data_IF_317322021357
#
_entry.id   IF_317322021357
#
_cell.length_a   1.000
_cell.length_b   1.000
_cell.length_c   1.000
_cell.angle_alpha   90.00
_cell.angle_beta   90.00
_cell.angle_gamma   90.00
#
_symmetry.space_group_name_H-M   'P 1'
#
loop_
_entity.id
_entity.type
_entity.pdbx_description
1 polymer ?
#
# COMPACT_ATOMS: atom_id res chain seq x y z
N UNK A 1 -18.96 43.94 14.56
CA UNK A 1 -17.56 43.28 14.71
C UNK A 1 -16.88 43.32 13.34
N UNK A 2 -16.25 44.14 12.86
CA UNK A 2 -15.27 43.82 11.94
C UNK A 2 -13.90 43.33 12.71
N UNK A 3 -14.04 41.85 12.28
CA UNK A 3 -12.63 40.89 12.80
C UNK A 3 -11.73 41.19 11.68
N UNK A 4 -9.99 41.01 12.48
CA UNK A 4 -9.14 41.40 11.04
C UNK A 4 -8.99 39.83 10.23
N UNK A 5 -10.34 39.26 10.07
CA UNK A 5 -10.51 38.01 9.40
C UNK A 5 -11.22 37.74 8.84
N UNK A 6 -12.30 39.00 8.25
CA UNK A 6 -13.00 39.54 7.55
C UNK A 6 -12.56 40.04 6.60
N UNK A 7 -12.27 39.60 5.27
CA UNK A 7 -11.64 39.92 4.14
C UNK A 7 -12.58 40.47 3.14
N UNK A 8 -14.07 39.52 2.92
CA UNK A 8 -14.92 39.87 1.99
C UNK A 8 -16.11 39.87 2.94
N UNK A 9 -17.00 40.71 2.26
CA UNK A 9 -18.62 41.19 3.24
C UNK A 9 -19.40 39.55 3.26
N UNK A 10 -19.34 38.86 1.83
CA UNK A 10 -19.55 37.33 2.56
C UNK A 10 -18.89 36.48 2.27
N UNK A 11 -18.51 35.45 4.01
CA UNK A 11 -17.68 34.48 3.81
C UNK A 11 -18.20 33.04 2.66
N UNK A 12 -17.42 33.43 1.70
CA UNK A 12 -17.68 31.84 0.90
C UNK A 12 -16.89 31.15 1.29
N UNK A 13 -17.05 29.77 1.58
CA UNK A 13 -16.47 28.71 1.08
C UNK A 13 -15.99 27.85 0.45
N UNK A 14 -14.25 28.12 0.07
CA UNK A 14 -14.06 27.95 -1.23
C UNK A 14 -12.66 26.45 -0.92
N UNK A 15 -12.56 25.61 -2.57
CA UNK A 15 -11.83 24.43 -1.83
C UNK A 15 -10.68 24.97 -1.42
N UNK A 16 -9.74 25.90 -1.53
CA UNK A 16 -9.12 26.00 -0.74
C UNK A 16 -9.10 26.09 0.64
N UNK A 17 -9.80 26.97 1.21
CA UNK A 17 -10.37 27.13 2.66
C UNK A 17 -10.41 25.81 3.27
N UNK A 18 -11.69 24.64 2.71
CA UNK A 18 -11.36 23.47 2.96
C UNK A 18 -10.50 22.67 3.20
N UNK A 19 -9.62 23.03 2.10
CA UNK A 19 -8.78 22.38 1.97
C UNK A 19 -6.89 22.61 3.16
N UNK A 20 -7.44 23.85 3.40
CA UNK A 20 -6.66 24.01 4.93
C UNK A 20 -6.74 23.56 6.07
N UNK A 21 -8.43 23.24 6.29
CA UNK A 21 -9.08 22.73 7.15
C UNK A 21 -8.53 21.48 7.31
N UNK A 22 -8.75 20.76 6.18
CA UNK A 22 -8.44 18.91 6.06
C UNK A 22 -6.80 18.62 6.75
N UNK A 23 -6.51 19.67 5.96
CA UNK A 23 -4.58 19.59 6.10
C UNK A 23 -4.14 19.89 7.79
N UNK A 24 -4.72 20.37 8.56
CA UNK A 24 -4.38 21.01 9.53
C UNK A 24 -4.41 20.40 10.70
N UNK A 25 -3.21 19.58 11.07
CA UNK A 25 -2.79 18.88 12.41
C UNK A 25 -3.63 19.24 13.52
N UNK A 26 -3.87 20.81 13.58
CA UNK A 26 -4.42 21.24 15.26
C UNK A 26 -5.70 20.22 15.57
N UNK A 27 -6.43 20.28 14.04
CA UNK A 27 -7.68 19.21 14.65
C UNK A 27 -7.67 17.89 15.30
N UNK A 28 -6.14 17.11 15.25
CA UNK A 28 -6.16 15.87 16.09
C UNK A 28 -5.54 16.35 17.23
N UNK A 29 -5.36 17.86 18.10
CA UNK A 29 -4.25 17.73 18.90
C UNK A 29 -3.18 18.34 18.85
N UNK A 30 -2.62 18.29 17.91
CA UNK A 30 -1.11 18.65 17.72
C UNK A 30 -0.74 20.19 17.31
N UNK A 31 -0.38 20.57 17.98
CA UNK A 31 0.33 22.39 17.87
C UNK A 31 1.74 22.07 17.25
N UNK A 32 1.80 22.90 15.84
CA UNK A 32 2.86 22.81 14.94
C UNK A 32 3.40 24.16 15.53
N UNK A 33 4.54 24.89 15.62
CA UNK A 33 5.11 26.43 15.73
C UNK A 33 6.10 26.61 14.47
N UNK A 34 6.52 27.50 14.33
CA UNK A 34 7.57 27.74 13.61
C UNK A 34 7.30 27.64 11.99
N UNK A 35 6.50 27.41 11.42
CA UNK A 35 5.95 27.68 10.23
C UNK A 35 6.33 28.07 8.74
N UNK A 36 6.43 29.09 9.85
CA UNK A 36 7.15 30.91 9.07
C UNK A 36 8.39 31.51 9.85
N UNK A 37 8.92 31.95 9.43
CA UNK A 37 10.31 32.74 9.63
C UNK A 37 11.09 33.69 8.40
N UNK A 38 11.84 34.39 9.09
CA UNK A 38 12.86 35.05 8.64
C UNK A 38 14.25 34.51 8.31
N UNK A 39 15.06 34.71 6.71
CA UNK A 39 15.89 34.45 6.82
C UNK A 39 17.16 34.27 7.30
N UNK A 40 17.62 35.74 7.66
CA UNK A 40 18.24 36.18 9.00
C UNK A 40 17.09 37.27 9.65
N UNK A 41 18.42 37.79 10.86
CA UNK A 41 17.47 39.28 11.12
C UNK A 41 17.35 40.69 10.59
N UNK A 42 18.42 40.80 9.47
CA UNK A 42 18.41 42.38 8.71
C UNK A 42 17.31 41.37 7.29
N UNK A 43 16.82 40.67 6.91
CA UNK A 43 16.22 40.62 6.02
C UNK A 43 14.58 40.32 6.30
N UNK A 44 13.68 41.33 6.20
CA UNK A 44 12.27 40.85 6.85
C UNK A 44 11.48 40.66 5.75
N UNK A 45 11.79 39.59 5.29
CA UNK A 45 11.25 38.88 4.29
C UNK A 45 10.71 37.52 5.18
N UNK A 46 9.18 37.33 5.32
CA UNK A 46 8.73 35.57 5.99
C UNK A 46 8.84 34.82 4.55
N UNK A 47 9.76 33.75 4.98
CA UNK A 47 9.19 32.70 4.09
C UNK A 47 8.83 31.50 5.07
N UNK A 48 8.21 30.35 3.99
CA UNK A 48 7.83 29.31 4.88
C UNK A 48 9.35 28.52 5.03
N UNK A 49 8.96 28.00 6.49
CA UNK A 49 10.23 26.84 6.84
C UNK A 49 10.22 25.45 6.43
N UNK A 50 10.52 24.60 6.18
CA UNK A 50 11.08 23.17 5.94
C UNK A 50 10.14 22.49 7.02
N UNK A 51 9.18 21.11 6.88
CA UNK A 51 8.20 20.70 8.15
C UNK A 51 9.77 20.21 9.18
N UNK A 52 10.82 20.12 9.16
CA UNK A 52 11.70 19.39 9.77
C UNK A 52 12.03 20.41 10.97
N UNK A 53 11.89 21.89 10.20
CA UNK A 53 12.33 22.58 11.70
C UNK A 53 10.93 23.30 11.78
N UNK A 54 9.72 22.56 11.96
CA UNK A 54 8.66 22.92 12.61
C UNK A 54 8.65 22.08 14.33
N UNK A 55 8.96 23.16 15.12
CA UNK A 55 7.99 22.55 16.84
C UNK A 55 6.64 22.23 16.22
N UNK A 56 7.04 21.08 16.39
CA UNK A 56 5.55 20.31 16.90
C UNK A 56 5.19 19.36 17.99
N UNK A 57 4.36 19.63 18.95
CA UNK A 57 4.27 19.34 19.97
C UNK A 57 2.48 18.40 20.12
N UNK A 58 2.42 17.03 20.43
CA UNK A 58 1.35 16.62 20.40
C UNK A 58 0.62 16.33 21.52
N UNK A 59 -0.80 16.02 21.76
CA UNK A 59 -1.66 16.29 22.54
C UNK A 59 -1.25 17.61 23.55
N UNK A 60 -1.57 18.47 22.71
CA UNK A 60 -0.99 20.12 23.26
C UNK A 60 -2.87 20.15 23.64
N UNK A 61 -3.57 20.13 23.51
CA UNK A 61 -5.10 20.49 23.74
C UNK A 61 -5.91 19.10 23.09
N UNK A 62 -6.94 18.93 23.77
CA UNK A 62 -8.37 17.80 23.46
C UNK A 62 -8.22 17.78 21.33
N UNK A 63 -8.33 16.69 20.88
CA UNK A 63 -8.67 16.80 19.32
C UNK A 63 -9.89 16.82 18.92
N UNK A 64 -10.08 17.71 18.26
CA UNK A 64 -11.55 17.52 18.14
C UNK A 64 -11.97 16.18 16.67
N UNK A 65 -10.98 15.59 15.99
CA UNK A 65 -11.21 14.49 15.23
C UNK A 65 -10.67 13.66 15.85
N UNK A 66 -10.34 11.96 15.78
CA UNK A 66 -9.69 11.11 15.64
C UNK A 66 -8.16 11.09 14.62
N UNK A 67 -7.27 10.81 14.93
CA UNK A 67 -5.73 10.39 14.33
C UNK A 67 -6.29 9.47 13.28
N UNK A 68 -7.23 8.49 13.26
CA UNK A 68 -7.73 7.79 12.00
C UNK A 68 -8.20 8.28 10.95
N UNK A 69 -9.48 8.84 10.99
CA UNK A 69 -9.96 9.24 10.69
C UNK A 69 -9.54 10.77 9.62
N UNK A 70 -8.25 11.41 10.30
CA UNK A 70 -7.79 12.44 9.78
C UNK A 70 -6.34 11.94 9.34
N UNK A 71 -5.79 10.77 9.28
CA UNK A 71 -5.19 10.26 8.05
C UNK A 71 -5.91 9.63 7.02
N UNK A 72 -6.95 9.09 7.45
CA UNK A 72 -7.90 8.25 6.53
C UNK A 72 -8.02 9.39 5.40
N UNK A 73 -8.75 10.58 5.57
CA UNK A 73 -8.64 11.67 4.95
C UNK A 73 -7.85 12.48 4.28
N UNK A 74 -6.55 12.29 4.49
CA UNK A 74 -5.45 12.44 3.80
C UNK A 74 -5.14 11.70 2.86
N UNK A 75 -5.03 10.49 2.86
CA UNK A 75 -4.79 9.38 2.26
C UNK A 75 -5.80 10.02 1.00
N UNK A 76 -7.21 10.40 1.44
CA UNK A 76 -8.51 10.07 0.71
C UNK A 76 -8.06 11.86 -0.51
N UNK A 77 -7.05 12.56 -0.13
CA UNK A 77 -7.12 13.65 -0.79
C UNK A 77 -5.87 13.77 -1.72
N UNK A 78 -5.17 12.42 -1.56
CA UNK A 78 -3.97 12.53 -2.42
C UNK A 78 -4.28 11.85 -3.76
N UNK A 79 -5.85 11.14 -3.60
CA UNK A 79 -6.36 10.75 -4.71
C UNK A 79 -6.79 11.96 -5.59
N UNK A 80 -6.41 11.53 -7.01
CA UNK A 80 -7.25 12.59 -7.82
C UNK A 80 -8.19 12.37 -8.28
N UNK A 81 -9.64 12.85 -7.71
CA UNK A 81 -10.80 12.42 -8.25
C UNK A 81 -11.79 14.05 -8.87
N UNK A 82 -10.99 14.77 -9.52
CA UNK A 82 -11.48 16.11 -10.28
C UNK A 82 -12.42 15.56 -11.38
N UNK A 83 -13.59 15.81 -11.38
CA UNK A 83 -14.91 15.74 -12.52
C UNK A 83 -14.16 17.14 -13.35
N UNK A 84 -14.47 16.93 -14.62
CA UNK A 84 -14.45 17.87 -15.45
C UNK A 84 -16.17 18.62 -15.13
N UNK A 85 -15.56 19.99 -15.52
CA UNK A 85 -17.18 20.89 -15.24
C UNK A 85 -18.46 20.09 -15.35
N UNK A 86 -18.48 19.84 -17.03
CA UNK A 86 -20.00 18.83 -17.45
C UNK A 86 -20.08 17.51 -16.78
N UNK A 87 -19.37 17.09 -15.48
CA UNK A 87 -19.89 16.19 -15.48
C UNK A 87 -19.85 15.69 -13.71
N UNK A 88 -20.98 15.04 -13.20
CA UNK A 88 -21.64 15.34 -11.79
C UNK A 88 -20.62 14.78 -11.02
N UNK A 89 -20.17 13.24 -11.59
CA UNK A 89 -19.39 11.83 -11.12
C UNK A 89 -18.46 11.67 -11.84
N UNK A 90 -17.33 11.94 -10.79
CA UNK A 90 -15.60 10.96 -11.34
C UNK A 90 -15.83 9.21 -11.95
N UNK A 91 -15.20 9.17 -12.90
CA UNK A 91 -15.30 7.67 -13.52
C UNK A 91 -14.72 7.05 -12.62
N UNK A 92 -14.94 5.58 -12.63
CA UNK A 92 -14.54 3.92 -12.05
C UNK A 92 -13.35 4.15 -11.33
N UNK A 93 -12.32 4.65 -12.55
CA UNK A 93 -10.46 4.34 -12.29
C UNK A 93 -10.27 5.43 -12.17
N UNK A 94 -10.96 6.80 -11.73
CA UNK A 94 -10.02 8.33 -11.55
C UNK A 94 -9.15 7.88 -10.15
N UNK A 95 -8.16 8.61 -10.42
CA UNK A 95 -6.99 8.69 -9.46
C UNK A 95 -6.35 7.53 -8.57
N UNK A 96 -6.88 5.80 -9.77
CA UNK A 96 -6.21 4.97 -9.36
C UNK A 96 -5.27 4.09 -10.29
N UNK A 97 -5.50 4.77 -11.47
CA UNK A 97 -4.21 4.26 -12.89
C UNK A 97 -3.42 4.76 -12.65
N UNK A 98 -2.00 4.41 -12.69
CA UNK A 98 -1.05 4.95 -13.18
C UNK A 98 0.02 3.96 -13.91
N UNK A 99 0.69 4.60 -14.66
CA UNK A 99 1.82 3.97 -15.60
C UNK A 99 2.61 3.20 -15.01
N UNK A 100 3.26 2.13 -15.10
CA UNK A 100 4.10 0.91 -14.92
C UNK A 100 5.40 1.79 -15.10
N UNK A 101 5.80 2.10 -16.14
CA UNK A 101 6.77 3.13 -16.56
C UNK A 101 7.46 4.06 -15.59
N UNK A 102 6.61 4.73 -16.04
CA UNK A 102 6.69 6.52 -15.58
C UNK A 102 6.22 6.98 -14.21
N UNK A 103 4.93 6.28 -13.55
CA UNK A 103 4.59 5.85 -12.55
C UNK A 103 3.40 7.47 -12.35
N UNK A 104 2.89 8.24 -13.48
CA UNK A 104 2.59 9.54 -13.68
C UNK A 104 0.78 8.76 -13.68
N UNK A 105 0.09 9.28 -13.43
CA UNK A 105 -1.16 8.47 -13.66
C UNK A 105 -1.89 8.92 -14.90
N UNK A 106 -2.65 7.52 -15.35
CA UNK A 106 -3.37 7.33 -16.49
C UNK A 106 -4.36 8.60 -16.37
N UNK A 107 -4.28 8.93 -17.98
CA UNK A 107 -5.67 9.88 -18.21
C UNK A 107 -6.70 8.79 -19.40
N UNK A 108 -7.97 8.77 -18.89
CA UNK A 108 -9.02 8.59 -19.64
C UNK A 108 -9.06 9.42 -20.60
N UNK A 109 -9.53 8.27 -21.83
CA UNK A 109 -9.23 8.54 -23.78
C UNK A 109 -10.67 7.88 -24.27
N UNK A 110 -11.29 8.90 -24.79
CA UNK A 110 -13.10 8.54 -25.44
C UNK A 110 -12.69 8.76 -26.72
N UNK A 111 -12.45 7.39 -27.63
CA UNK A 111 -12.15 7.15 -29.38
C UNK A 111 -13.40 6.77 -29.65
N UNK A 112 -14.02 7.78 -30.10
CA UNK A 112 -15.25 7.87 -31.20
C UNK A 112 -15.19 6.87 -32.35
N UNK A 113 -15.86 5.40 -32.92
CA UNK A 113 -15.38 5.36 -34.14
C UNK A 113 -16.88 5.00 -34.69
N UNK A 114 -17.66 5.44 -35.99
CA UNK A 114 -19.03 5.74 -36.60
C UNK A 114 -19.69 5.38 -35.36
N UNK A 115 -20.54 4.74 -34.82
CA UNK A 115 -22.03 4.53 -34.30
C UNK A 115 -21.43 4.40 -32.76
N UNK A 116 -20.27 4.00 -32.48
CA UNK A 116 -19.70 3.37 -30.86
C UNK A 116 -18.71 4.01 -30.06
N UNK A 117 -18.39 4.25 -29.27
CA UNK A 117 -17.72 4.94 -28.23
C UNK A 117 -16.63 3.82 -27.52
N UNK A 118 -15.36 4.01 -28.12
CA UNK A 118 -14.57 3.48 -27.30
C UNK A 118 -13.83 3.76 -26.14
N UNK A 119 -13.59 3.39 -24.78
CA UNK A 119 -12.33 4.05 -23.54
C UNK A 119 -11.54 3.05 -23.54
N UNK A 120 -10.65 4.28 -23.64
CA UNK A 120 -9.17 4.05 -23.19
C UNK A 120 -8.58 4.48 -22.28
N UNK A 121 -7.68 4.26 -21.07
CA UNK A 121 -6.41 4.68 -20.17
C UNK A 121 -5.14 5.00 -20.61
N UNK A 122 -4.54 6.09 -20.81
CA UNK A 122 -3.42 6.28 -21.46
C UNK A 122 -2.06 6.98 -20.80
N UNK A 123 -1.25 6.28 -20.86
CA UNK A 123 -0.33 7.14 -20.14
C UNK A 123 -0.54 9.10 -20.31
N UNK A 124 -0.28 9.58 -19.31
CA UNK A 124 -0.57 11.44 -19.14
C UNK A 124 0.60 12.01 -19.71
N UNK A 125 1.76 11.27 -19.64
CA UNK A 125 3.28 11.82 -19.83
C UNK A 125 3.33 11.42 -21.05
N UNK A 126 2.89 10.39 -21.86
CA UNK A 126 3.16 10.36 -23.22
C UNK A 126 2.50 10.73 -24.33
N UNK A 127 0.82 11.16 -23.17
CA UNK A 127 0.23 12.49 -24.13
C UNK A 127 0.47 13.42 -24.19
N UNK A 128 1.34 13.70 -23.03
CA UNK A 128 1.84 15.53 -22.96
C UNK A 128 2.60 15.66 -23.40
N UNK A 129 3.94 15.04 -23.30
CA UNK A 129 5.46 15.47 -23.24
C UNK A 129 6.42 14.44 -24.17
N UNK A 130 5.26 13.20 -24.54
CA UNK A 130 5.80 11.63 -25.48
C UNK A 130 7.44 11.67 -24.71
N UNK A 131 7.68 11.71 -23.27
CA UNK A 131 8.92 11.31 -22.72
C UNK A 131 8.47 9.96 -22.37
N UNK A 132 7.43 9.24 -22.36
CA UNK A 132 7.30 8.04 -21.92
C UNK A 132 6.81 6.58 -23.02
N UNK A 133 6.62 5.38 -23.31
CA UNK A 133 6.44 4.75 -24.30
C UNK A 133 4.51 5.30 -24.21
N UNK A 134 4.31 4.55 -25.62
CA UNK A 134 2.86 4.98 -25.51
C UNK A 134 1.96 3.43 -24.81
N UNK A 135 1.71 3.61 -23.56
CA UNK A 135 1.01 3.04 -22.84
C UNK A 135 -0.49 2.71 -23.05
N UNK A 136 -1.56 2.05 -23.25
CA UNK A 136 -2.94 2.39 -23.94
C UNK A 136 -3.22 0.68 -22.92
N UNK A 137 -4.30 1.14 -22.64
CA UNK A 137 -5.20 -0.60 -22.44
C UNK A 137 -6.45 0.10 -22.39
N UNK A 138 -7.69 -0.96 -22.72
CA UNK A 138 -8.82 -0.46 -23.55
C UNK A 138 -9.68 -0.60 -21.52
N UNK A 139 -10.06 0.46 -21.34
CA UNK A 139 -11.14 0.54 -19.89
C UNK A 139 -11.94 -0.77 -19.78
N UNK A 140 -12.52 -1.64 -20.60
CA UNK A 140 -13.52 -2.86 -20.35
C UNK A 140 -12.27 -3.63 -20.04
N UNK A 141 -10.97 -4.51 -20.49
CA UNK A 141 -9.95 -4.64 -19.63
C UNK A 141 -9.58 -5.28 -18.21
N UNK A 142 -9.63 -3.42 -18.23
CA UNK A 142 -9.06 -3.05 -16.52
C UNK A 142 -9.84 -3.40 -16.00
N UNK A 143 -11.61 -3.04 -16.41
CA UNK A 143 -12.21 -3.79 -15.34
C UNK A 143 -12.67 -5.35 -15.29
N UNK A 144 -12.35 -5.59 -16.27
CA UNK A 144 -12.79 -7.12 -15.73
C UNK A 144 -11.55 -7.74 -15.28
N UNK A 145 -10.45 -7.22 -15.52
CA UNK A 145 -9.30 -7.68 -14.72
C UNK A 145 -9.36 -7.29 -13.11
N UNK A 146 -9.97 -5.73 -12.61
CA UNK A 146 -10.21 -5.32 -11.58
C UNK A 146 -11.23 -6.46 -10.80
N UNK A 147 -12.18 -6.92 -11.84
CA UNK A 147 -13.48 -7.02 -11.16
C UNK A 147 -12.91 -8.69 -10.47
N UNK A 148 -12.05 -9.08 -11.55
CA UNK A 148 -11.56 -10.83 -11.00
C UNK A 148 -11.13 -10.66 -9.50
N UNK A 149 -10.01 -9.95 -10.03
CA UNK A 149 -8.80 -9.82 -9.11
C UNK A 149 -9.11 -9.76 -7.44
N UNK A 150 -10.41 -8.72 -7.68
CA UNK A 150 -11.26 -8.26 -6.19
C UNK A 150 -12.47 -9.69 -5.85
N UNK A 151 -13.00 -10.51 -6.90
CA UNK A 151 -13.83 -11.37 -6.62
C UNK A 151 -12.68 -12.65 -6.17
N UNK A 152 -11.15 -13.05 -6.66
CA UNK A 152 -10.59 -14.05 -6.23
C UNK A 152 -10.02 -13.73 -4.95
N UNK A 153 -9.97 -12.72 -4.47
CA UNK A 153 -9.36 -12.27 -2.89
C UNK A 153 -11.26 -12.62 -2.04
N UNK A 154 -12.03 -12.27 -2.48
CA UNK A 154 -13.24 -12.15 -1.30
C UNK A 154 -13.54 -14.24 -1.88
N UNK A 155 -13.12 -14.19 -2.43
CA UNK A 155 -13.42 -15.96 -2.22
C UNK A 155 -12.20 -16.82 -1.78
N UNK A 156 -11.18 -16.27 -1.83
CA UNK A 156 -10.21 -16.64 -0.72
C UNK A 156 -10.67 -16.65 0.68
N UNK A 157 -10.85 -15.00 0.76
CA UNK A 157 -11.31 -14.60 2.28
C UNK A 157 -12.77 -16.19 2.71
N UNK A 158 -13.42 -15.96 1.79
CA UNK A 158 -15.06 -16.88 2.30
C UNK A 158 -14.42 -17.93 2.63
N UNK A 159 -13.42 -18.55 1.71
CA UNK A 159 -12.81 -20.41 1.37
C UNK A 159 -12.17 -19.72 3.13
N UNK A 160 -11.30 -19.55 3.20
CA UNK A 160 -10.94 -19.32 4.93
C UNK A 160 -11.74 -19.16 5.75
N UNK A 161 -12.46 -18.77 5.83
CA UNK A 161 -13.69 -19.07 7.03
C UNK A 161 -14.38 -20.05 7.09
N UNK A 162 -14.74 -20.59 5.85
CA UNK A 162 -15.12 -22.21 5.94
C UNK A 162 -14.21 -23.25 6.32
N UNK A 163 -13.10 -22.80 6.01
CA UNK A 163 -12.21 -24.12 6.59
C UNK A 163 -11.48 -23.66 7.69
N UNK A 164 -11.55 -22.57 8.25
CA UNK A 164 -11.66 -22.38 9.87
C UNK A 164 -12.81 -23.06 10.75
N UNK A 165 -14.40 -22.46 10.17
CA UNK A 165 -15.24 -23.21 10.94
C UNK A 165 -15.49 -24.63 10.52
N UNK A 166 -14.82 -25.19 9.67
CA UNK A 166 -15.17 -26.76 9.47
C UNK A 166 -13.79 -27.31 10.37
N UNK A 167 -12.46 -26.77 10.37
CA UNK A 167 -11.66 -26.81 11.34
C UNK A 167 -12.23 -27.26 13.08
N UNK A 168 -12.68 -26.04 13.54
CA UNK A 168 -13.95 -25.96 14.35
C UNK A 168 -14.77 -26.95 14.91
N UNK A 169 -15.57 -27.49 13.97
CA UNK A 169 -16.39 -28.41 13.75
C UNK A 169 -15.80 -30.19 13.80
N UNK A 170 -14.27 -30.32 13.91
CA UNK A 170 -13.99 -31.37 13.88
C UNK A 170 -13.71 -32.26 15.83
N UNK A 171 -13.76 -33.21 15.66
CA UNK A 171 -13.70 -33.91 17.21
C UNK A 171 -12.52 -33.51 17.51
N UNK A 172 -12.36 -33.29 18.51
CA UNK A 172 -10.62 -32.67 19.43
C UNK A 172 -9.98 -33.61 19.23
N UNK A 173 -9.77 -34.53 18.83
CA UNK A 173 -8.68 -35.58 18.72
C UNK A 173 -8.56 -35.63 16.84
N UNK A 174 -8.86 -35.37 16.28
CA UNK A 174 -9.29 -34.73 14.53
C UNK A 174 -8.85 -33.43 14.85
N UNK A 175 -9.20 -32.57 15.42
CA UNK A 175 -8.59 -31.27 15.40
C UNK A 175 -7.08 -31.00 15.82
N UNK A 176 -6.92 -31.72 16.77
CA UNK A 176 -5.13 -32.48 17.17
C UNK A 176 -4.70 -32.44 15.86
N UNK A 177 -4.83 -33.69 15.15
CA UNK A 177 -4.29 -34.26 14.11
C UNK A 177 -3.93 -33.31 13.04
N UNK A 178 -4.97 -32.75 12.62
CA UNK A 178 -4.88 -31.63 11.45
C UNK A 178 -4.31 -30.73 12.08
N UNK A 179 -4.30 -29.67 13.03
CA UNK A 179 -2.84 -29.12 13.54
C UNK A 179 -1.57 -29.58 13.27
N UNK A 180 -1.41 -30.72 13.93
CA UNK A 180 -0.05 -31.08 13.57
C UNK A 180 0.48 -31.63 12.09
N UNK A 181 -0.47 -32.03 11.38
CA UNK A 181 -0.47 -32.18 10.01
C UNK A 181 -0.11 -30.72 9.05
N UNK A 182 -0.96 -29.69 9.63
CA UNK A 182 -0.63 -27.86 9.32
C UNK A 182 1.22 -27.49 9.40
N UNK A 183 0.94 -27.65 10.96
CA UNK A 183 2.30 -27.74 11.14
C UNK A 183 3.68 -28.28 10.55
N UNK A 184 3.26 -29.19 10.34
CA UNK A 184 4.35 -30.50 9.45
C UNK A 184 4.32 -29.79 8.07
N UNK A 185 3.47 -30.02 7.49
CA UNK A 185 3.46 -28.87 5.98
C UNK A 185 3.90 -28.06 5.86
N UNK A 186 4.04 -26.92 6.69
CA UNK A 186 4.68 -25.95 6.93
C UNK A 186 5.93 -25.74 7.42
N UNK A 187 6.12 -26.43 8.00
CA UNK A 187 7.96 -26.82 8.34
C UNK A 187 8.65 -27.79 7.24
N UNK A 188 7.69 -28.37 6.42
CA UNK A 188 8.39 -28.93 5.78
C UNK A 188 8.35 -28.06 3.76
N UNK A 189 7.67 -27.29 3.94
CA UNK A 189 7.69 -26.13 2.75
C UNK A 189 8.94 -25.21 3.25
N UNK A 190 9.18 -24.92 4.13
CA UNK A 190 10.30 -24.03 4.73
C UNK A 190 11.29 -24.88 4.86
N UNK A 191 11.74 -26.45 5.00
CA UNK A 191 12.57 -26.75 4.52
C UNK A 191 12.95 -27.16 2.99
N UNK A 192 12.21 -27.20 2.07
CA UNK A 192 11.97 -27.19 0.44
C UNK A 192 13.02 -25.41 -0.04
N UNK A 193 12.39 -24.62 0.66
CA UNK A 193 12.58 -23.26 0.37
C UNK A 193 14.19 -23.06 0.33
N UNK A 194 14.55 -23.36 1.86
CA UNK A 194 16.17 -23.50 2.13
C UNK A 194 17.01 -24.27 1.14
N UNK A 195 15.86 -25.47 0.82
CA UNK A 195 16.92 -26.31 -0.22
C UNK A 195 17.21 -26.17 -1.36
N UNK A 196 16.36 -25.14 -1.81
CA UNK A 196 15.98 -24.35 -3.55
C UNK A 196 16.96 -23.02 -3.39
N UNK A 197 16.73 -22.02 -2.24
CA UNK A 197 17.66 -21.69 -1.87
C UNK A 197 19.13 -21.67 -1.66
N UNK A 198 19.62 -23.43 -0.82
CA UNK A 198 20.84 -23.91 -1.19
C UNK A 198 21.68 -24.02 -2.27
N UNK A 199 20.59 -24.38 -3.36
CA UNK A 199 21.22 -24.88 -4.61
C UNK A 199 21.34 -24.09 -5.84
N UNK A 200 20.91 -22.69 -5.63
CA UNK A 200 20.66 -21.38 -6.25
C UNK A 200 22.18 -20.93 -5.87
N UNK A 201 22.61 -20.99 -4.43
CA UNK A 201 23.94 -20.70 -4.09
C UNK A 201 25.21 -20.82 -5.26
N UNK A 202 24.86 -21.93 -5.64
CA UNK A 202 25.89 -22.23 -6.52
C UNK A 202 26.15 -21.61 -7.99
N UNK A 203 24.88 -21.49 -8.50
CA UNK A 203 24.59 -20.58 -9.91
C UNK A 203 25.05 -19.05 -9.69
N UNK A 204 24.79 -18.77 -8.59
CA UNK A 204 25.05 -17.11 -7.56
C UNK A 204 26.50 -16.80 -7.40
N UNK A 205 27.49 -18.35 -7.18
CA UNK A 205 28.44 -18.09 -7.32
C UNK A 205 29.56 -17.99 -8.24
N UNK A 206 29.24 -19.33 -9.24
CA UNK A 206 29.17 -19.13 -10.49
C UNK A 206 29.10 -17.67 -11.38
N UNK A 207 28.17 -17.18 -11.45
CA UNK A 207 27.47 -16.06 -11.97
C UNK A 207 28.41 -14.30 -11.15
N UNK A 208 29.03 -14.77 -10.63
CA UNK A 208 30.23 -13.59 -9.98
C UNK A 208 29.48 -12.87 -8.61
N UNK A 209 28.09 -13.21 -8.40
CA UNK A 209 27.19 -12.31 -7.49
C UNK A 209 27.57 -12.36 -6.36
N UNK A 210 28.23 -13.51 -5.61
CA UNK A 210 29.06 -13.75 -4.61
C UNK A 210 30.27 -14.21 -4.09
N UNK A 211 30.93 -13.83 -3.35
CA UNK A 211 32.34 -14.30 -3.21
C UNK A 211 32.46 -15.48 -2.49
N UNK A 212 33.55 -16.36 -2.59
CA UNK A 212 33.91 -17.72 -2.14
C UNK A 212 33.81 -17.66 -0.53
N UNK A 213 34.29 -16.75 0.33
CA UNK A 213 33.53 -16.34 1.78
C UNK A 213 32.22 -16.35 1.97
N UNK A 214 31.20 -15.80 1.27
CA UNK A 214 29.89 -15.71 1.35
C UNK A 214 29.28 -16.67 0.94
N UNK A 215 30.09 -17.77 -0.02
CA UNK A 215 29.06 -18.78 -0.37
C UNK A 215 29.11 -20.18 0.92
N UNK A 216 30.35 -20.02 1.53
CA UNK A 216 30.41 -20.84 2.54
C UNK A 216 29.90 -20.17 3.88
N UNK A 217 29.60 -19.20 4.00
CA UNK A 217 28.67 -18.46 5.19
C UNK A 217 27.56 -18.66 4.68
N UNK A 218 26.90 -18.57 4.01
CA UNK A 218 25.18 -18.63 3.35
C UNK A 218 24.91 -20.39 3.00
N UNK A 219 26.26 -21.35 2.71
CA UNK A 219 25.77 -22.38 2.65
C UNK A 219 25.73 -23.18 3.95
N UNK A 220 26.50 -22.90 4.88
CA UNK A 220 26.42 -23.30 6.14
C UNK A 220 25.52 -22.51 7.07
N UNK A 221 24.83 -21.02 6.85
CA UNK A 221 24.26 -20.58 7.56
C UNK A 221 22.39 -21.70 7.40
N UNK A 222 22.38 -21.83 5.65
CA UNK A 222 20.98 -22.40 5.32
C UNK A 222 21.17 -23.91 5.79
N UNK A 223 22.28 -25.08 6.04
CA UNK A 223 22.32 -26.05 5.91
C UNK A 223 22.16 -26.53 7.76
N UNK A 224 22.69 -25.19 8.60
CA UNK A 224 21.97 -25.59 9.77
C UNK A 224 20.65 -24.86 9.74
N UNK A 225 19.90 -24.07 9.23
CA UNK A 225 18.83 -23.52 9.26
C UNK A 225 17.37 -24.65 8.87
N UNK A 226 18.50 -25.70 7.85
CA UNK A 226 17.47 -27.17 7.19
C UNK A 226 17.91 -28.15 8.61
N UNK A 227 18.91 -28.07 9.22
CA UNK A 227 18.44 -28.95 10.37
C UNK A 227 17.86 -28.75 11.71
N UNK A 228 18.22 -27.57 11.76
CA UNK A 228 17.10 -26.89 12.95
C UNK A 228 15.44 -27.12 12.63
N UNK A 229 15.58 -27.20 11.48
CA UNK A 229 14.17 -27.26 11.30
C UNK A 229 13.72 -28.69 10.75
N UNK A 230 14.34 -29.88 10.39
CA UNK A 230 14.62 -31.30 10.09
C UNK A 230 14.40 -31.87 11.79
N UNK A 231 15.29 -31.32 12.69
CA UNK A 231 14.89 -31.86 13.87
C UNK A 231 13.70 -30.86 14.84
N UNK A 232 13.22 -29.90 14.40
CA UNK A 232 11.74 -29.47 14.63
C UNK A 232 10.76 -30.11 13.85
N UNK A 233 10.79 -30.70 12.81
CA UNK A 233 9.94 -31.50 12.10
C UNK A 233 9.49 -32.71 12.61
N UNK A 234 10.99 -33.67 13.69
CA UNK A 234 10.64 -34.87 13.94
C UNK A 234 10.11 -34.48 15.43
N UNK A 235 10.46 -33.38 16.10
CA UNK A 235 9.79 -33.28 17.76
C UNK A 235 8.64 -33.36 17.46
N UNK A 236 8.23 -32.72 16.46
CA UNK A 236 6.07 -32.24 15.73
C UNK A 236 5.74 -33.67 15.51
N UNK A 237 6.37 -35.09 14.61
CA UNK A 237 6.25 -35.80 14.06
C UNK A 237 6.07 -37.16 15.51
N UNK A 238 6.62 -36.45 17.00
CA UNK A 238 6.47 -37.32 17.74
C UNK A 238 5.38 -37.28 18.83
N UNK A 239 5.34 -35.67 19.12
CA UNK A 239 4.15 -35.21 19.55
C UNK A 239 2.91 -35.67 18.73
N UNK A 240 2.89 -35.50 17.43
CA UNK A 240 1.78 -35.85 17.06
C UNK A 240 1.29 -37.51 17.21
N UNK A 241 2.35 -38.40 17.12
CA UNK A 241 1.93 -39.60 17.47
C UNK A 241 1.61 -40.23 18.90
N UNK A 242 2.25 -39.70 19.88
CA UNK A 242 1.51 -39.90 20.87
C UNK A 242 0.66 -39.06 21.41
N UNK A 243 -0.52 -37.86 20.64
CA UNK A 243 -1.63 -37.32 20.95
C UNK A 243 -2.70 -38.22 20.39
N UNK A 244 -2.62 -38.57 19.06
CA UNK A 244 -3.55 -39.38 18.20
C UNK A 244 -3.10 -40.80 18.73
#
# INVERSE_FOLDING_TARGET
FDTVFKTCDTAKWTYKAVQRILTNEVYIGVLAQGKRGTPNYKVRVVKSKDESEWVKVENAHEALVSYEDFMAVKVMMQRDMRCSPDQDEAHLFSGFLFCGDCQQPMIRKTVPSKTKKYIYYVCSTNKHSRTCSPHSIAAKEVEEKVFRAIHDQIELVINLEHALAMIERLPSQSRKAFNYEAQIAKIEEEIERYQKLKLGLYENFIGGVIDKSEYFEFRNSYTKTIEDKQDALLRVQKEMKQTV
#
